data_IF_917920739871
#
_entry.id   IF_917920739871
#
_cell.length_a   1.000
_cell.length_b   1.000
_cell.length_c   1.000
_cell.angle_alpha   90.00
_cell.angle_beta   90.00
_cell.angle_gamma   90.00
#
_symmetry.space_group_name_H-M   'P 1'
#
loop_
_entity.id
_entity.type
_entity.pdbx_description
1 polymer ?
#
# COMPACT_ATOMS: atom_id res chain seq x y z
N UNK A 1 20.35 -9.62 -37.76
CA UNK A 1 19.01 -9.60 -37.83
C UNK A 1 19.02 -9.78 -35.69
N UNK A 2 19.80 -8.37 -35.11
CA UNK A 2 19.42 -8.88 -33.93
C UNK A 2 18.07 -8.28 -33.14
N UNK A 3 17.29 -8.87 -32.66
CA UNK A 3 15.90 -7.84 -31.55
C UNK A 3 16.58 -7.56 -30.16
N UNK A 4 16.55 -6.42 -29.97
CA UNK A 4 16.95 -5.57 -28.85
C UNK A 4 15.50 -5.92 -27.87
N UNK A 5 15.21 -6.83 -27.23
CA UNK A 5 14.66 -6.91 -26.10
C UNK A 5 14.39 -5.56 -25.61
N UNK A 6 13.01 -4.93 -25.13
CA UNK A 6 12.68 -4.19 -24.69
C UNK A 6 12.66 -3.94 -23.22
N UNK A 7 13.55 -3.58 -22.33
CA UNK A 7 13.83 -3.57 -21.30
C UNK A 7 12.57 -2.39 -20.60
N UNK A 8 11.44 -3.10 -20.14
CA UNK A 8 10.60 -2.45 -19.74
C UNK A 8 11.01 -2.43 -18.58
N UNK A 9 11.43 -1.24 -17.73
CA UNK A 9 11.86 -0.45 -16.85
C UNK A 9 10.09 0.09 -15.88
N UNK A 10 9.42 -1.13 -16.04
CA UNK A 10 8.01 -1.13 -15.15
C UNK A 10 8.12 -1.61 -13.97
N UNK A 11 8.41 -0.88 -12.89
CA UNK A 11 8.08 -1.41 -10.92
C UNK A 11 8.90 -1.51 -10.30
N UNK A 12 8.92 -0.29 -9.30
CA UNK A 12 9.98 -0.69 -8.05
C UNK A 12 11.14 -0.26 -7.59
N UNK A 13 11.48 0.81 -6.99
CA UNK A 13 12.65 1.39 -6.62
C UNK A 13 13.86 0.33 -5.83
N UNK A 14 14.77 0.32 -7.03
CA UNK A 14 15.57 -0.98 -6.11
C UNK A 14 15.98 -0.62 -4.75
N UNK A 15 15.82 -1.91 -4.03
CA UNK A 15 16.32 -2.30 -2.90
C UNK A 15 17.57 -1.38 -2.50
N UNK A 16 18.23 -1.49 -3.18
CA UNK A 16 19.52 -0.77 -2.81
C UNK A 16 19.55 0.62 -3.07
N UNK A 17 18.22 1.40 -3.12
CA UNK A 17 18.41 2.61 -2.92
C UNK A 17 17.72 2.93 -1.61
N UNK A 18 17.54 2.56 -0.55
CA UNK A 18 17.49 2.30 0.87
C UNK A 18 18.88 2.86 1.58
N UNK A 19 19.69 3.58 0.51
CA UNK A 19 20.70 4.37 0.71
C UNK A 19 20.53 4.88 2.38
N UNK A 20 20.72 4.17 3.12
CA UNK A 20 20.45 5.04 4.86
C UNK A 20 21.54 5.78 5.22
N UNK A 21 21.94 6.74 4.60
CA UNK A 21 22.98 8.02 4.29
C UNK A 21 21.62 9.43 4.11
N UNK A 22 20.60 8.97 3.28
CA UNK A 22 19.75 9.99 3.20
C UNK A 22 18.21 10.19 4.08
N UNK A 23 19.13 10.62 5.76
CA UNK A 23 18.41 10.98 6.42
C UNK A 23 16.93 12.39 5.71
N UNK A 24 15.80 11.78 6.04
CA UNK A 24 14.81 13.08 5.42
C UNK A 24 14.48 13.48 6.35
N UNK A 25 14.44 15.21 6.32
CA UNK A 25 14.25 16.34 6.58
C UNK A 25 12.47 16.76 7.24
N UNK A 26 11.98 16.38 8.08
CA UNK A 26 10.56 16.50 8.28
C UNK A 26 10.57 17.77 8.80
N UNK A 27 9.29 18.59 8.29
CA UNK A 27 8.97 19.76 8.80
C UNK A 27 7.80 19.39 9.73
N UNK A 28 7.58 20.77 10.87
CA UNK A 28 7.02 20.63 12.09
C UNK A 28 5.57 20.01 11.96
N UNK A 29 5.03 20.37 10.78
CA UNK A 29 3.61 19.90 10.34
C UNK A 29 3.72 18.04 9.85
N UNK A 30 4.49 17.54 9.57
CA UNK A 30 4.48 16.19 9.33
C UNK A 30 4.64 15.92 10.59
N UNK A 31 6.04 16.26 11.99
CA UNK A 31 6.26 16.20 13.44
C UNK A 31 4.68 16.05 13.74
N UNK A 32 4.13 16.84 13.88
CA UNK A 32 2.48 17.32 14.67
C UNK A 32 1.59 15.78 14.01
N UNK A 33 1.76 15.39 12.87
CA UNK A 33 1.02 14.63 12.23
C UNK A 33 0.86 12.96 12.64
N UNK A 34 2.42 12.81 13.26
CA UNK A 34 2.27 11.32 14.01
C UNK A 34 1.77 11.29 15.09
N UNK A 35 1.21 11.85 16.01
CA UNK A 35 0.67 11.68 16.58
C UNK A 35 -1.26 10.77 16.53
N UNK A 36 -1.56 11.38 15.06
CA UNK A 36 -2.61 11.20 14.83
C UNK A 36 -2.51 9.53 14.09
N UNK A 37 -1.26 9.41 13.35
CA UNK A 37 -1.20 8.49 12.42
C UNK A 37 -0.41 7.14 12.99
N UNK A 38 0.43 7.20 13.98
CA UNK A 38 0.71 6.38 14.72
C UNK A 38 1.12 5.84 16.00
N UNK A 39 0.36 7.25 16.67
CA UNK A 39 0.14 7.43 18.54
C UNK A 39 1.35 8.14 18.88
N UNK A 40 2.37 8.13 18.29
CA UNK A 40 3.67 8.79 19.08
C UNK A 40 3.69 9.80 18.78
N UNK A 41 3.80 11.11 20.03
CA UNK A 41 4.73 12.58 19.76
C UNK A 41 6.13 12.55 19.52
N UNK A 42 5.90 12.85 18.51
CA UNK A 42 7.50 13.43 18.02
C UNK A 42 7.84 14.55 18.01
N UNK A 43 7.00 15.47 18.00
CA UNK A 43 7.38 16.85 18.44
C UNK A 43 7.75 17.12 19.89
N UNK A 44 7.91 16.66 20.43
CA UNK A 44 8.47 16.77 22.35
C UNK A 44 10.12 16.12 22.29
N UNK A 45 10.66 15.41 21.03
CA UNK A 45 11.85 14.76 20.73
C UNK A 45 13.10 15.95 20.70
N UNK A 46 14.06 16.18 21.38
CA UNK A 46 15.02 16.76 20.67
C UNK A 46 15.79 16.54 19.39
N UNK A 47 15.74 15.20 18.57
CA UNK A 47 16.20 14.92 17.79
C UNK A 47 15.05 14.20 16.49
N UNK A 48 13.77 15.07 16.50
CA UNK A 48 12.38 14.99 16.00
C UNK A 48 12.91 14.27 14.54
N UNK A 49 13.82 14.51 13.67
CA UNK A 49 14.11 14.21 12.43
C UNK A 49 14.55 12.56 12.01
N UNK A 50 14.94 12.10 12.85
CA UNK A 50 16.42 10.88 13.65
C UNK A 50 14.97 10.13 13.92
N UNK A 51 13.94 10.43 14.51
CA UNK A 51 12.74 9.44 14.91
C UNK A 51 11.79 9.36 14.11
N UNK A 52 11.70 10.28 12.91
CA UNK A 52 10.53 10.24 12.12
C UNK A 52 11.45 9.26 10.70
N UNK A 53 12.65 9.75 10.94
CA UNK A 53 13.04 8.49 9.83
C UNK A 53 13.04 6.82 10.50
N UNK A 54 13.23 6.80 11.91
CA UNK A 54 13.14 5.28 12.33
C UNK A 54 12.13 4.94 12.38
N UNK A 55 10.98 5.82 12.56
CA UNK A 55 9.58 5.28 12.47
C UNK A 55 9.05 5.36 10.62
N UNK A 56 9.68 5.95 9.41
CA UNK A 56 9.77 5.55 8.18
C UNK A 56 10.22 3.89 7.80
N UNK A 57 11.15 3.91 8.46
CA UNK A 57 11.83 2.93 8.46
C UNK A 57 10.80 1.38 8.76
N UNK A 58 10.80 1.55 10.56
CA UNK A 58 9.98 0.48 10.62
C UNK A 58 8.09 0.63 9.69
N UNK A 59 7.65 1.42 9.15
CA UNK A 59 6.49 1.71 8.45
C UNK A 59 6.75 0.60 6.88
N UNK A 60 8.47 0.97 6.53
CA UNK A 60 8.57 0.19 5.05
C UNK A 60 8.64 -1.37 5.82
N UNK A 61 9.54 -1.66 6.87
CA UNK A 61 9.50 -3.14 7.00
C UNK A 61 8.21 -3.40 7.45
N UNK A 62 7.31 -3.14 7.93
CA UNK A 62 5.81 -3.64 8.51
C UNK A 62 5.51 -3.73 6.87
N UNK A 63 5.28 -3.20 6.10
CA UNK A 63 4.74 -3.28 4.68
C UNK A 63 5.24 -4.64 3.94
N UNK A 64 6.56 -4.30 4.05
CA UNK A 64 7.24 -5.34 3.03
C UNK A 64 6.86 -6.63 3.91
N UNK A 65 6.67 -6.89 5.28
CA UNK A 65 6.59 -8.16 5.99
C UNK A 65 4.84 -8.56 5.72
N UNK A 66 4.22 -7.39 5.79
CA UNK A 66 2.50 -7.91 5.70
C UNK A 66 2.78 -7.80 4.01
N UNK A 67 3.25 -7.47 2.64
CA UNK A 67 3.51 -8.04 1.08
C UNK A 67 4.09 -9.25 1.39
N UNK A 68 5.27 -9.82 2.12
CA UNK A 68 5.78 -10.78 2.24
C UNK A 68 4.59 -12.02 2.61
N UNK A 69 3.67 -11.39 3.51
CA UNK A 69 2.92 -12.69 4.33
C UNK A 69 2.00 -12.96 3.26
N UNK A 70 1.18 -11.75 2.53
CA UNK A 70 -0.13 -11.40 1.62
C UNK A 70 -0.12 -11.63 0.11
N UNK A 71 1.34 -11.44 -0.60
CA UNK A 71 1.60 -11.21 -1.93
C UNK A 71 2.14 -12.30 -2.56
N UNK A 72 1.70 -13.56 -2.83
CA UNK A 72 2.77 -15.17 -3.50
C UNK A 72 3.18 -14.34 -4.42
N UNK A 73 4.57 -14.93 -4.07
CA UNK A 73 5.50 -14.41 -5.34
C UNK A 73 6.17 -12.99 -4.78
N UNK A 74 6.16 -12.69 -4.40
CA UNK A 74 6.64 -11.36 -3.66
C UNK A 74 8.24 -11.64 -2.94
N UNK A 75 8.60 -12.34 -2.25
CA UNK A 75 9.94 -12.79 -1.92
C UNK A 75 10.64 -12.84 -3.24
N UNK A 76 10.50 -14.04 -4.35
CA UNK A 76 10.66 -14.24 -5.53
C UNK A 76 11.68 -12.77 -6.32
N UNK A 77 10.39 -11.87 -6.49
CA UNK A 77 10.90 -10.68 -7.27
C UNK A 77 12.04 -9.72 -6.26
N UNK A 78 11.66 -10.04 -4.74
CA UNK A 78 12.41 -9.09 -4.19
C UNK A 78 14.24 -9.47 -4.03
N UNK A 79 14.36 -10.48 -4.75
CA UNK A 79 15.58 -11.26 -5.23
C UNK A 79 16.00 -11.71 -6.26
N UNK A 80 15.38 -10.28 -7.17
CA UNK A 80 15.48 -10.44 -8.96
C UNK A 80 15.04 -12.14 -9.44
N UNK A 81 14.41 -13.10 -9.19
CA UNK A 81 14.10 -13.90 -9.51
C UNK A 81 12.63 -13.86 -10.09
N UNK A 82 12.26 -14.82 -10.79
CA UNK A 82 11.15 -14.87 -11.56
C UNK A 82 10.43 -15.27 -10.83
N UNK A 83 8.67 -14.88 -9.72
CA UNK A 83 7.83 -15.46 -8.97
C UNK A 83 7.61 -16.80 -9.78
N UNK A 84 7.57 -18.15 -9.05
CA UNK A 84 6.96 -19.66 -9.28
C UNK A 84 5.63 -18.83 -9.99
N UNK A 85 5.22 -20.21 -11.11
CA UNK A 85 4.48 -20.77 -11.77
C UNK A 85 3.05 -20.68 -11.18
N UNK A 86 3.30 -21.04 -9.83
CA UNK A 86 1.80 -21.27 -9.16
C UNK A 86 2.08 -19.94 -8.14
N UNK A 87 2.59 -19.01 -7.83
CA UNK A 87 2.66 -18.45 -7.04
C UNK A 87 2.25 -16.73 -8.25
N UNK A 88 2.28 -16.75 -9.33
CA UNK A 88 1.81 -15.90 -10.48
C UNK A 88 0.13 -16.31 -10.67
N UNK A 89 -0.45 -17.56 -10.68
CA UNK A 89 -1.36 -17.98 -10.74
C UNK A 89 -2.12 -17.63 -9.20
N UNK A 90 -1.61 -17.71 -8.23
CA UNK A 90 -2.31 -17.22 -6.97
C UNK A 90 -2.50 -15.56 -6.96
N UNK A 91 -1.84 -14.95 -7.09
CA UNK A 91 -2.01 -13.60 -7.44
C UNK A 91 -2.62 -13.21 -9.01
N UNK A 92 -3.07 -13.86 -9.59
CA UNK A 92 -4.05 -13.72 -10.71
C UNK A 92 -5.80 -13.70 -9.86
N UNK A 93 -5.77 -14.78 -9.27
CA UNK A 93 -7.04 -15.10 -8.52
C UNK A 93 -7.09 -13.89 -7.60
N UNK A 94 -5.91 -13.51 -7.31
CA UNK A 94 -6.46 -12.73 -5.45
C UNK A 94 -7.19 -11.31 -6.40
N UNK A 95 -6.41 -11.11 -7.67
CA UNK A 95 -6.83 -9.74 -7.98
C UNK A 95 -8.42 -9.96 -8.48
N UNK A 96 -8.48 -11.43 -9.50
CA UNK A 96 -9.58 -11.34 -9.55
C UNK A 96 -11.11 -11.62 -8.93
N UNK A 97 -10.77 -12.03 -7.55
CA UNK A 97 -11.28 -12.06 -6.90
C UNK A 97 -11.47 -10.53 -5.99
N UNK A 98 -10.95 -9.89 -5.56
CA UNK A 98 -10.95 -8.38 -5.45
C UNK A 98 -11.53 -7.66 -6.36
N UNK A 99 -11.17 -7.64 -7.62
CA UNK A 99 -12.25 -7.10 -8.50
C UNK A 99 -13.83 -7.48 -7.86
N UNK A 100 -13.95 -8.93 -8.11
CA UNK A 100 -15.27 -9.05 -7.96
C UNK A 100 -16.06 -8.67 -6.41
N UNK A 101 -15.36 -8.86 -5.73
CA UNK A 101 -15.74 -8.61 -3.81
C UNK A 101 -16.10 -6.75 -3.97
N UNK A 102 -14.98 -5.80 -4.92
CA UNK A 102 -15.52 -4.28 -5.64
C UNK A 102 -16.79 -3.90 -6.27
N UNK A 103 -16.91 -5.47 -7.09
CA UNK A 103 -18.45 -5.20 -7.91
C UNK A 103 -19.37 -5.42 -7.46
N UNK A 104 -19.65 -6.35 -6.02
CA UNK A 104 -20.34 -6.96 -5.18
C UNK A 104 -20.56 -5.47 -4.31
N UNK A 105 -19.56 -5.07 -3.38
CA UNK A 105 -19.94 -3.89 -2.48
C UNK A 105 -20.40 -2.92 -3.15
N UNK A 106 -20.26 -2.22 -4.57
CA UNK A 106 -20.71 -0.93 -5.05
C UNK A 106 -22.33 -1.20 -5.69
N UNK A 107 -22.64 -2.89 -6.08
CA UNK A 107 -23.73 -3.16 -6.15
C UNK A 107 -24.43 -3.32 -4.88
N UNK A 108 -24.30 -3.56 -3.87
CA UNK A 108 -25.27 -3.82 -2.97
C UNK A 108 -25.50 -1.97 -2.11
N UNK A 109 -23.91 -1.28 -2.33
CA UNK A 109 -24.25 -0.20 -1.56
C UNK A 109 -25.15 1.28 -2.67
N UNK A 110 -25.49 0.94 -3.93
CA UNK A 110 -26.63 0.93 -4.80
C UNK A 110 -27.61 1.00 -4.18
N UNK A 111 -28.08 -0.20 -4.07
CA UNK A 111 -29.12 -0.91 -3.70
C UNK A 111 -29.78 -0.24 -2.27
N UNK A 112 -28.64 -0.46 -1.48
CA UNK A 112 -29.04 0.78 0.08
C UNK A 112 -29.30 1.94 -0.31
N UNK A 113 -28.86 2.44 -1.24
CA UNK A 113 -29.12 4.31 -1.36
C UNK A 113 -30.50 3.85 -2.26
N UNK A 114 -30.62 3.29 -2.96
CA UNK A 114 -31.77 3.54 -3.81
C UNK A 114 -33.60 3.13 -2.69
N UNK A 115 -32.67 1.91 -1.75
CA UNK A 115 -33.75 1.60 -0.82
C UNK A 115 -34.28 2.88 0.19
N UNK A 116 -33.03 3.83 0.47
CA UNK A 116 -33.26 4.96 1.32
C UNK A 116 -34.11 6.22 1.01
N UNK A 117 -33.11 6.18 -0.80
CA UNK A 117 -34.44 7.32 -1.15
C UNK A 117 -35.82 7.13 -1.16
N UNK A 118 -36.37 5.77 -1.65
CA UNK A 118 -37.56 5.52 -1.82
C UNK A 118 -38.18 5.21 -0.16
N UNK A 119 -37.52 5.28 0.62
CA UNK A 119 -38.27 5.76 2.41
C UNK A 119 -38.54 6.85 2.64
N UNK A 120 -37.12 7.66 2.33
CA UNK A 120 -37.27 8.93 2.26
C UNK A 120 -38.43 10.20 1.52
N UNK A 121 -38.67 9.57 0.42
CA UNK A 121 -39.61 9.60 -0.63
C UNK A 121 -40.87 9.76 -0.13
N UNK A 122 -41.23 8.66 0.71
CA UNK A 122 -42.30 7.95 1.44
C UNK A 122 -42.98 8.99 2.90
N UNK A 123 -41.97 9.59 3.58
CA UNK A 123 -42.78 10.55 4.93
C UNK A 123 -42.52 11.96 4.41
N UNK A 124 -43.19 12.54 3.54
CA UNK A 124 -43.11 13.56 3.10
C UNK A 124 -44.83 13.72 2.82
N UNK A 125 -45.86 13.90 3.48
CA UNK A 125 -47.07 13.89 3.00
C UNK A 125 -47.80 14.15 4.65
#
# INVERSE_FOLDING_TARGET
>A
MARRGSRSSIGFPKSSELDSSHQQRYNASEVATTVARDGFNVAGYMDRNKIMNQLHEEHIQRRMEDRLKHEPGYAAMMHGHAPSKGARIDASIALEEAEFLAKKKKDAENLARKKMQRLGAHSGR
#
